data_IF_887188928532
#
_entry.id   IF_887188928532
#
_cell.length_a   1.000
_cell.length_b   1.000
_cell.length_c   1.000
_cell.angle_alpha   90.00
_cell.angle_beta   90.00
_cell.angle_gamma   90.00
#
_symmetry.space_group_name_H-M   'P 1'
#
loop_
_entity.id
_entity.type
_entity.pdbx_description
1 polymer ?
#
# COMPACT_ATOMS: atom_id res chain seq x y z
N UNK A 1 -0.31 -14.10 -22.72
CA UNK A 1 1.01 -14.51 -23.54
C UNK A 1 1.30 -15.33 -23.11
N UNK A 2 2.08 -14.93 -21.35
CA UNK A 2 2.98 -16.16 -20.84
C UNK A 2 1.80 -17.18 -19.79
N UNK A 3 0.72 -16.43 -19.46
CA UNK A 3 -0.01 -17.40 -18.89
C UNK A 3 -0.41 -18.82 -19.66
N UNK A 4 -0.45 -18.31 -20.67
CA UNK A 4 -1.74 -19.37 -21.70
C UNK A 4 -0.26 -20.16 -22.28
N UNK A 5 0.90 -19.58 -22.59
CA UNK A 5 1.62 -20.53 -22.78
C UNK A 5 2.21 -21.75 -21.46
N UNK A 6 2.04 -21.12 -20.69
CA UNK A 6 2.79 -21.85 -19.42
C UNK A 6 1.35 -23.45 -18.92
N UNK A 7 0.01 -22.39 -19.29
CA UNK A 7 -1.09 -23.52 -19.34
C UNK A 7 -1.14 -24.64 -20.21
N UNK A 8 -0.71 -24.12 -21.54
CA UNK A 8 -0.55 -25.54 -22.20
C UNK A 8 0.69 -26.18 -22.84
N UNK A 9 1.09 -26.17 -21.21
CA UNK A 9 2.68 -26.84 -21.03
C UNK A 9 3.92 -26.48 -21.42
N UNK A 10 3.62 -24.87 -21.74
CA UNK A 10 5.16 -24.42 -23.09
C UNK A 10 6.07 -23.94 -21.52
N UNK A 11 7.16 -23.83 -21.80
CA UNK A 11 8.18 -23.80 -20.55
C UNK A 11 8.62 -22.52 -20.96
N UNK A 12 8.47 -21.05 -20.13
CA UNK A 12 9.17 -19.80 -20.65
C UNK A 12 10.00 -19.69 -19.83
N UNK A 13 11.62 -19.34 -20.65
CA UNK A 13 12.84 -19.57 -20.51
C UNK A 13 12.90 -17.89 -19.33
N UNK A 14 13.26 -17.83 -18.76
CA UNK A 14 13.89 -16.46 -17.72
C UNK A 14 15.47 -16.27 -18.14
N UNK A 15 15.34 -15.12 -19.02
CA UNK A 15 16.23 -14.48 -19.52
C UNK A 15 16.47 -13.17 -18.41
N UNK A 16 17.61 -12.95 -17.61
CA UNK A 16 17.59 -11.80 -16.90
C UNK A 16 18.61 -11.12 -17.91
N UNK A 17 18.50 -9.83 -18.02
CA UNK A 17 18.94 -8.71 -19.01
C UNK A 17 19.81 -8.22 -17.76
N UNK A 18 20.86 -8.22 -18.13
CA UNK A 18 21.79 -7.07 -16.98
C UNK A 18 21.63 -5.87 -17.41
N UNK A 19 21.35 -5.53 -18.52
CA UNK A 19 21.41 -3.79 -18.58
C UNK A 19 19.65 -3.93 -19.77
N UNK A 20 18.18 -3.54 -19.63
CA UNK A 20 17.58 -3.34 -20.75
C UNK A 20 17.28 -1.87 -20.53
N UNK A 21 17.60 -0.99 -21.74
CA UNK A 21 17.80 0.68 -21.52
C UNK A 21 16.57 0.80 -22.20
N UNK A 22 14.60 1.29 -21.11
CA UNK A 22 14.25 2.06 -21.51
C UNK A 22 13.83 2.49 -20.44
N UNK A 23 14.75 3.30 -19.59
CA UNK A 23 14.70 4.50 -18.66
C UNK A 23 14.50 5.96 -19.33
N UNK A 24 13.05 6.03 -18.79
CA UNK A 24 13.15 7.63 -19.30
C UNK A 24 12.67 8.40 -17.56
N UNK A 25 13.06 9.74 -17.98
CA UNK A 25 12.64 10.53 -16.63
C UNK A 25 11.18 10.24 -16.52
N UNK A 26 10.41 10.00 -15.49
CA UNK A 26 8.73 9.92 -15.21
C UNK A 26 8.89 10.62 -14.17
N UNK A 27 8.25 11.95 -14.27
CA UNK A 27 7.26 12.81 -13.93
C UNK A 27 6.28 12.59 -12.64
N UNK A 28 5.56 12.85 -11.78
CA UNK A 28 5.08 12.51 -11.01
C UNK A 28 3.58 11.83 -11.39
N UNK A 29 2.96 12.34 -12.16
CA UNK A 29 1.89 12.04 -12.80
C UNK A 29 1.95 10.72 -13.85
N UNK A 30 2.83 11.02 -14.67
CA UNK A 30 3.05 9.71 -15.17
C UNK A 30 3.72 8.82 -14.37
N UNK A 31 4.21 8.51 -12.91
CA UNK A 31 4.11 7.69 -12.27
C UNK A 31 2.73 6.98 -12.01
N UNK A 32 2.07 8.06 -11.14
CA UNK A 32 0.73 7.74 -10.97
C UNK A 32 0.15 6.64 -12.06
N UNK A 33 -0.25 7.61 -12.92
CA UNK A 33 -1.20 6.34 -14.58
C UNK A 33 -0.31 5.58 -14.79
N UNK A 34 1.31 5.02 -14.20
CA UNK A 34 1.44 3.69 -14.44
C UNK A 34 1.15 2.51 -13.68
N UNK A 35 0.66 3.21 -12.24
CA UNK A 35 -0.03 3.00 -11.29
C UNK A 35 -1.33 2.59 -11.14
N UNK A 36 -2.06 2.98 -11.45
CA UNK A 36 -2.99 2.97 -12.50
C UNK A 36 -3.20 1.96 -13.35
N UNK A 37 -2.58 1.94 -14.41
CA UNK A 37 -2.55 0.52 -15.12
C UNK A 37 -2.58 -0.80 -14.64
N UNK A 38 -1.36 -0.74 -13.42
CA UNK A 38 -0.65 -1.99 -13.47
C UNK A 38 -2.15 -2.20 -12.06
N UNK A 39 -2.35 -1.68 -11.50
CA UNK A 39 -3.91 -1.83 -10.55
C UNK A 39 -5.37 -2.20 -11.76
N UNK A 40 -5.61 -1.87 -12.56
CA UNK A 40 -6.35 -1.90 -13.32
C UNK A 40 -6.20 -3.16 -14.02
N UNK A 41 -5.43 -3.59 -14.40
CA UNK A 41 -4.97 -4.66 -15.18
C UNK A 41 -4.30 -5.72 -14.42
N UNK A 42 -3.90 -5.71 -13.43
CA UNK A 42 -4.58 -6.81 -12.32
C UNK A 42 -5.48 -7.15 -12.08
N UNK A 43 -6.50 -6.40 -11.96
CA UNK A 43 -7.87 -6.28 -11.99
C UNK A 43 -8.39 -7.62 -12.78
N UNK A 44 -8.55 -7.20 -13.71
CA UNK A 44 -9.12 -7.51 -14.83
C UNK A 44 -8.34 -9.26 -15.27
N UNK A 45 -7.08 -9.43 -14.75
CA UNK A 45 -6.29 -10.39 -14.69
C UNK A 45 -6.55 -11.51 -13.78
N UNK A 46 -7.01 -10.92 -12.32
CA UNK A 46 -7.36 -11.76 -11.70
C UNK A 46 -9.04 -12.05 -11.55
N UNK A 47 -9.55 -11.69 -12.15
CA UNK A 47 -11.19 -12.47 -13.03
C UNK A 47 -11.19 -13.34 -14.03
N UNK A 48 -9.33 -13.26 -14.90
CA UNK A 48 -9.21 -14.27 -15.62
C UNK A 48 -9.51 -15.44 -15.47
N UNK A 49 -9.89 -16.52 -16.86
CA UNK A 49 -9.57 -17.77 -16.64
C UNK A 49 -8.46 -18.60 -16.50
N UNK A 50 -7.66 -17.87 -16.79
CA UNK A 50 -6.33 -18.41 -17.01
C UNK A 50 -5.73 -18.24 -15.54
N UNK A 51 -6.29 -17.19 -14.71
CA UNK A 51 -5.81 -17.15 -13.12
C UNK A 51 -6.32 -18.06 -12.50
N UNK A 52 -7.69 -18.50 -12.83
CA UNK A 52 -8.24 -19.11 -11.79
C UNK A 52 -7.57 -20.58 -11.95
N UNK A 53 -6.76 -20.89 -13.52
CA UNK A 53 -6.39 -22.35 -13.47
C UNK A 53 -5.06 -22.29 -13.36
N UNK A 54 -4.35 -21.62 -13.15
CA UNK A 54 -2.85 -21.08 -12.35
C UNK A 54 -3.15 -21.32 -10.81
N UNK A 55 -4.61 -20.59 -10.25
CA UNK A 55 -4.17 -20.80 -8.78
C UNK A 55 -4.86 -22.21 -8.70
N UNK A 56 -5.24 -23.30 -9.03
CA UNK A 56 -6.02 -24.04 -8.80
C UNK A 56 -5.11 -25.78 -9.44
N UNK A 57 -4.06 -25.09 -10.54
CA UNK A 57 -3.42 -26.53 -11.08
C UNK A 57 -2.15 -26.24 -10.77
N UNK A 58 -1.50 -25.28 -10.00
CA UNK A 58 -0.11 -25.44 -9.54
C UNK A 58 0.19 -25.93 -8.61
N UNK A 59 1.48 -26.45 -8.24
CA UNK A 59 1.58 -27.10 -6.93
C UNK A 59 1.71 -26.34 -6.14
N UNK A 60 2.06 -26.67 -4.55
CA UNK A 60 1.95 -25.70 -3.62
C UNK A 60 2.98 -24.50 -3.29
N UNK A 61 4.48 -25.18 -4.23
CA UNK A 61 5.73 -24.20 -3.91
C UNK A 61 5.32 -23.35 -4.98
N UNK A 62 5.04 -23.28 -6.09
CA UNK A 62 4.67 -22.60 -7.57
C UNK A 62 3.13 -21.99 -7.51
N UNK A 63 2.51 -22.21 -6.30
CA UNK A 63 1.24 -21.59 -6.55
C UNK A 63 1.47 -20.21 -5.48
N UNK A 64 2.67 -20.70 -3.95
CA UNK A 64 2.94 -19.70 -3.39
C UNK A 64 3.94 -18.67 -3.72
N UNK A 65 4.60 -18.96 -4.94
CA UNK A 65 5.32 -17.87 -5.43
C UNK A 65 4.61 -17.27 -6.62
N UNK A 66 3.49 -17.73 -6.63
CA UNK A 66 2.40 -17.07 -8.01
C UNK A 66 1.70 -16.11 -7.17
N UNK A 67 1.08 -16.78 -5.67
CA UNK A 67 0.91 -15.69 -5.08
C UNK A 67 1.37 -14.94 -4.31
N UNK A 68 2.78 -14.64 -4.25
CA UNK A 68 3.51 -13.67 -3.69
C UNK A 68 3.80 -12.57 -4.90
N UNK A 69 3.90 -13.47 -5.80
CA UNK A 69 4.37 -12.14 -6.85
C UNK A 69 3.14 -11.70 -7.63
N UNK A 70 2.07 -12.21 -7.31
CA UNK A 70 0.85 -11.83 -8.35
C UNK A 70 -0.19 -11.35 -7.50
N UNK A 71 -1.52 -11.70 -6.69
CA UNK A 71 -2.26 -11.76 -6.51
C UNK A 71 -2.56 -11.05 -4.98
N UNK A 72 -1.54 -11.62 -4.26
CA UNK A 72 -0.88 -11.65 -2.72
C UNK A 72 -0.46 -10.16 -2.70
N UNK A 73 0.39 -9.70 -3.44
CA UNK A 73 1.23 -9.08 -3.18
C UNK A 73 -0.17 -7.57 -3.60
N UNK A 74 -0.82 -7.80 -4.55
CA UNK A 74 -1.52 -6.52 -5.30
C UNK A 74 -2.83 -6.41 -3.70
N UNK A 75 -3.57 -7.80 -3.69
CA UNK A 75 -4.77 -7.71 -2.42
C UNK A 75 -3.98 -7.15 -1.37
N UNK A 76 -2.45 -7.83 -0.95
CA UNK A 76 -2.47 -7.22 0.49
C UNK A 76 -2.57 -5.52 0.31
N UNK A 77 -1.63 -5.05 -0.57
CA UNK A 77 -1.34 -3.48 -0.62
C UNK A 77 -3.02 -2.72 -0.81
N UNK A 78 -4.05 -3.50 -1.08
CA UNK A 78 -5.47 -3.01 -1.26
C UNK A 78 -6.16 -3.60 0.41
N UNK A 79 -5.87 -4.16 0.94
CA UNK A 79 -6.11 -4.51 2.65
C UNK A 79 -5.19 -3.03 3.49
N UNK A 80 -4.46 -3.42 3.77
CA UNK A 80 -2.84 -2.51 3.92
C UNK A 80 -4.11 -0.62 4.19
N UNK A 81 -4.22 -0.30 2.72
CA UNK A 81 -5.00 1.12 2.66
C UNK A 81 -6.31 0.79 3.07
N UNK A 82 -7.07 -0.01 3.50
CA UNK A 82 -8.37 -0.14 3.39
C UNK A 82 -8.76 -0.25 5.28
N UNK A 83 -7.52 -0.64 5.46
CA UNK A 83 -7.32 -0.98 7.16
C UNK A 83 -6.62 0.68 7.74
N UNK A 84 -5.72 1.11 6.52
CA UNK A 84 -5.56 2.64 7.46
C UNK A 84 -6.79 3.14 7.33
N UNK A 85 -7.54 3.18 6.40
CA UNK A 85 -8.59 4.26 6.15
C UNK A 85 -10.05 3.78 7.19
N UNK A 86 -10.37 2.55 7.65
CA UNK A 86 -11.21 2.04 8.34
C UNK A 86 -10.75 2.56 10.06
N UNK A 87 -9.39 2.59 9.95
CA UNK A 87 -8.67 3.28 10.93
C UNK A 87 -8.89 4.70 11.35
N UNK A 88 -8.59 5.45 10.34
CA UNK A 88 -8.80 7.42 10.43
C UNK A 88 -10.37 7.21 10.67
N UNK A 89 -11.09 6.62 10.16
CA UNK A 89 -12.22 6.53 10.52
C UNK A 89 -13.02 6.20 11.90
N UNK A 90 -12.17 4.86 12.42
CA UNK A 90 -12.84 4.96 13.82
C UNK A 90 -12.08 5.72 14.52
N UNK A 91 -10.98 6.44 14.40
CA UNK A 91 -10.14 7.27 15.14
C UNK A 91 -10.73 8.95 15.02
N UNK A 92 -11.47 9.40 14.20
CA UNK A 92 -12.46 10.47 13.71
C UNK A 92 -13.31 10.39 14.86
N UNK A 93 -14.45 9.11 14.49
CA UNK A 93 -15.48 9.17 15.60
C UNK A 93 -15.31 8.64 16.94
N UNK A 94 -14.07 8.26 17.38
CA UNK A 94 -13.61 7.69 19.02
C UNK A 94 -12.76 9.30 19.29
N UNK A 95 -12.32 10.31 18.36
CA UNK A 95 -12.45 11.65 19.16
C UNK A 95 -13.62 12.63 19.54
N UNK A 96 -14.62 12.10 18.72
CA UNK A 96 -15.64 13.20 18.74
C UNK A 96 -16.69 12.31 19.94
N UNK A 97 -16.75 11.34 20.41
CA UNK A 97 -16.87 10.54 21.31
C UNK A 97 -16.12 10.89 22.41
N UNK A 98 -14.59 10.81 22.85
CA UNK A 98 -14.47 11.24 23.58
C UNK A 98 -14.51 12.99 24.06
N UNK A 99 -14.59 13.76 23.17
CA UNK A 99 -14.57 14.91 23.33
C UNK A 99 -16.44 15.51 23.83
N UNK A 100 -17.50 14.43 23.68
CA UNK A 100 -18.45 14.70 24.64
C UNK A 100 -18.82 13.79 25.65
N UNK A 101 -17.88 13.03 26.02
CA UNK A 101 -17.77 12.03 26.99
C UNK A 101 -17.24 12.28 28.36
N UNK A 102 -17.55 12.31 29.11
CA UNK A 102 -16.69 12.06 30.55
C UNK A 102 -16.24 10.80 31.05
N UNK A 103 -14.93 11.43 30.94
CA UNK A 103 -13.68 10.02 30.97
C UNK A 103 -13.33 9.67 32.19
N UNK A 104 -13.44 8.82 32.38
CA UNK A 104 -13.18 8.23 33.38
C UNK A 104 -11.78 7.80 34.13
N UNK A 105 -11.65 8.08 35.34
CA UNK A 105 -10.44 7.68 36.08
C UNK A 105 -10.01 5.74 36.30
N UNK A 106 -9.69 5.40 35.51
CA UNK A 106 -9.34 4.36 35.55
C UNK A 106 -8.37 4.02 36.26
N UNK A 107 -8.43 2.53 36.80
CA UNK A 107 -6.77 2.45 38.13
C UNK A 107 -7.10 0.87 37.57
N UNK A 108 -6.10 0.27 36.91
CA UNK A 108 -6.44 -1.13 36.14
C UNK A 108 -6.11 -2.74 37.71
N UNK A 109 -5.95 -2.01 38.74
CA UNK A 109 -5.47 -2.80 40.12
C UNK A 109 -6.45 -2.91 40.67
N UNK A 110 -7.74 -2.24 40.25
CA UNK A 110 -8.96 -2.37 40.97
C UNK A 110 -10.05 -3.29 40.58
N UNK A 111 -10.75 -3.88 41.18
CA UNK A 111 -11.82 -4.90 40.63
C UNK A 111 -12.67 -4.33 39.22
N UNK A 112 -13.02 -5.39 38.53
CA UNK A 112 -14.24 -4.26 37.43
C UNK A 112 -15.28 -4.01 38.39
N UNK A 113 -15.56 -4.39 38.85
CA UNK A 113 -16.98 -4.05 39.66
C UNK A 113 -17.17 -2.71 40.33
N UNK A 114 -15.61 -2.35 40.51
CA UNK A 114 -15.52 -0.68 41.33
C UNK A 114 -16.57 0.25 40.87
N UNK A 115 -17.45 1.16 41.26
CA UNK A 115 -18.11 2.28 40.96
C UNK A 115 -17.20 3.26 40.02
N UNK A 116 -17.76 3.37 38.71
CA UNK A 116 -16.78 4.09 37.95
C UNK A 116 -17.12 5.45 38.32
N UNK A 117 -15.75 6.73 38.60
CA UNK A 117 -15.94 8.10 38.69
C UNK A 117 -15.26 8.45 37.10
N UNK A 118 -15.93 10.09 37.53
CA UNK A 118 -16.73 10.34 38.17
C UNK A 118 -18.10 9.71 37.80
N UNK A 119 -19.93 9.65 38.45
CA UNK A 119 -21.39 8.90 38.01
C UNK A 119 -21.30 9.52 36.69
N UNK A 120 -21.23 8.27 35.82
CA UNK A 120 -22.01 8.91 34.25
C UNK A 120 -20.67 8.89 33.41
N UNK A 121 -19.45 8.41 33.85
CA UNK A 121 -18.10 8.40 32.84
C UNK A 121 -18.23 7.09 31.98
N UNK A 122 -17.58 7.32 31.15
CA UNK A 122 -17.41 6.01 29.94
C UNK A 122 -15.69 5.71 30.28
N UNK A 123 -15.42 4.57 30.33
CA UNK A 123 -14.07 3.79 30.49
C UNK A 123 -13.36 4.03 28.87
N UNK A 124 -13.23 4.64 28.15
CA UNK A 124 -11.90 4.83 27.15
C UNK A 124 -10.13 4.19 27.51
N UNK A 125 -9.95 4.08 29.22
CA UNK A 125 -8.51 3.57 28.79
C UNK A 125 -8.23 2.46 28.07
N UNK A 126 -9.17 1.68 27.42
CA UNK A 126 -8.96 0.27 26.66
C UNK A 126 -8.90 1.04 25.08
N UNK A 127 -9.53 1.27 24.39
CA UNK A 127 -9.72 2.83 23.48
C UNK A 127 -8.46 3.27 23.32
N UNK A 128 -8.04 4.05 24.00
CA UNK A 128 -6.59 5.00 24.37
C UNK A 128 -5.56 3.96 23.79
N UNK A 129 -5.23 2.58 24.70
CA UNK A 129 -4.33 1.56 24.62
C UNK A 129 -4.13 1.18 23.31
N UNK A 130 -5.50 0.82 22.69
CA UNK A 130 -5.62 0.21 21.61
C UNK A 130 -4.84 1.27 20.22
N UNK A 131 -5.62 2.44 20.36
CA UNK A 131 -5.06 3.15 19.57
C UNK A 131 -3.34 3.42 19.83
N UNK A 132 -3.08 3.23 20.80
CA UNK A 132 -1.57 3.78 21.32
C UNK A 132 -0.39 2.41 20.73
N UNK A 133 -1.10 1.14 20.68
CA UNK A 133 -0.12 0.32 19.88
C UNK A 133 -0.58 0.51 18.85
N UNK A 134 -1.76 0.25 18.10
CA UNK A 134 -1.60 0.60 16.75
C UNK A 134 -0.81 1.32 16.41
N UNK A 135 -0.79 2.62 16.78
CA UNK A 135 0.29 3.90 15.68
C UNK A 135 1.61 3.15 16.18
N UNK A 136 1.86 2.85 17.13
CA UNK A 136 3.34 2.44 17.61
C UNK A 136 3.68 1.50 16.23
N UNK A 137 2.80 0.17 15.93
CA UNK A 137 2.92 -0.57 15.09
C UNK A 137 2.96 -0.11 13.40
N UNK A 138 2.25 0.80 13.14
CA UNK A 138 2.57 1.73 12.32
C UNK A 138 4.05 2.75 11.87
N UNK A 139 4.70 2.44 12.78
CA UNK A 139 5.92 3.56 13.05
C UNK A 139 7.13 2.21 13.02
N UNK A 140 6.69 1.37 13.44
CA UNK A 140 7.48 -0.16 13.64
C UNK A 140 7.75 -0.86 12.26
N UNK A 141 6.49 -0.76 11.44
CA UNK A 141 6.32 -1.59 10.25
C UNK A 141 7.01 -0.34 9.27
N UNK A 142 6.73 0.48 9.24
CA UNK A 142 7.19 1.68 8.35
C UNK A 142 8.74 1.84 8.49
N UNK A 143 9.68 1.84 9.87
CA UNK A 143 11.42 1.60 10.01
C UNK A 143 11.66 0.39 9.23
N UNK A 144 10.79 -1.14 9.44
CA UNK A 144 11.19 -2.36 8.60
C UNK A 144 11.10 -2.29 7.43
N UNK A 145 10.17 -1.47 7.27
CA UNK A 145 10.42 -1.31 5.14
C UNK A 145 11.49 -0.60 4.46
N UNK A 146 12.16 0.08 5.30
CA UNK A 146 13.23 0.92 4.97
C UNK A 146 14.61 -0.44 4.89
N UNK A 147 14.29 -1.41 5.76
CA UNK A 147 15.52 -2.43 6.20
C UNK A 147 16.70 -2.68 5.33
N UNK A 148 15.64 -3.56 3.75
CA UNK A 148 16.06 -4.04 2.84
C UNK A 148 17.01 -3.16 1.81
N UNK A 149 16.27 -1.72 1.32
CA UNK A 149 17.02 -0.12 0.90
C UNK A 149 18.58 -0.34 1.08
N UNK A 150 18.18 -0.23 2.56
CA UNK A 150 19.43 0.38 3.80
C UNK A 150 20.34 -0.75 3.48
N UNK A 151 20.02 -1.94 3.63
CA UNK A 151 21.18 -3.30 3.44
C UNK A 151 21.43 -3.41 1.95
N UNK A 152 21.07 -3.01 1.36
CA UNK A 152 21.29 -3.50 -0.09
C UNK A 152 22.29 -2.08 -0.80
N UNK A 153 21.86 -1.27 -0.25
CA UNK A 153 22.56 0.05 -0.57
C UNK A 153 23.96 0.16 0.51
N UNK A 154 23.89 -0.59 1.00
CA UNK A 154 25.34 -0.37 2.48
C UNK A 154 26.03 -2.06 1.59
N UNK A 155 25.88 -3.13 1.32
CA UNK A 155 26.46 -3.99 0.37
C UNK A 155 27.11 -3.40 -1.01
N UNK A 156 26.23 -2.54 -1.68
CA UNK A 156 26.38 -2.78 -3.05
C UNK A 156 27.60 -1.46 -3.05
N UNK A 157 27.25 -0.44 -2.04
CA UNK A 157 27.71 1.21 -1.98
C UNK A 157 28.56 1.39 -1.07
N UNK A 158 28.29 0.83 0.36
CA UNK A 158 28.87 0.87 1.50
C UNK A 158 28.49 2.73 2.21
N UNK A 159 28.52 2.46 3.27
CA UNK A 159 28.12 2.79 4.63
C UNK A 159 27.70 4.46 4.23
N UNK A 160 28.36 5.53 3.67
CA UNK A 160 27.93 6.58 3.53
C UNK A 160 27.24 7.18 2.40
N UNK A 161 27.36 6.19 1.31
CA UNK A 161 26.45 6.55 0.20
C UNK A 161 25.16 5.64 0.52
N UNK A 162 24.83 4.52 1.56
CA UNK A 162 23.57 4.28 1.94
C UNK A 162 23.13 5.28 2.95
N UNK A 163 23.58 5.61 3.70
CA UNK A 163 23.20 6.86 4.10
C UNK A 163 22.72 8.06 3.64
N UNK A 164 23.82 8.49 3.04
CA UNK A 164 22.97 9.69 2.11
C UNK A 164 21.84 9.69 1.50
N UNK A 165 21.52 8.45 0.82
CA UNK A 165 20.35 8.13 0.15
C UNK A 165 19.45 8.19 0.63
N UNK A 166 19.61 7.43 2.08
CA UNK A 166 18.25 7.29 3.00
C UNK A 166 17.55 8.68 3.50
N UNK A 167 18.84 9.75 4.31
CA UNK A 167 18.25 10.83 4.34
C UNK A 167 17.77 11.29 2.98
N UNK A 168 18.51 11.45 2.29
CA UNK A 168 17.74 11.77 0.82
C UNK A 168 15.81 11.67 0.52
N UNK A 169 15.64 10.22 0.95
CA UNK A 169 14.42 9.71 0.85
C UNK A 169 13.14 10.29 1.84
N UNK A 170 14.02 10.54 2.90
CA UNK A 170 13.25 11.30 3.97
C UNK A 170 12.97 12.40 3.55
N UNK A 171 13.98 13.45 2.84
CA UNK A 171 14.02 14.78 2.56
C UNK A 171 12.91 14.92 1.64
N UNK A 172 13.31 13.99 -0.09
CA UNK A 172 12.00 14.13 -0.18
C UNK A 172 10.86 14.06 -0.28
N UNK A 173 10.33 13.16 0.41
CA UNK A 173 8.93 13.29 0.90
C UNK A 173 8.81 11.81 0.47
N UNK A 174 9.64 11.03 -0.02
CA UNK A 174 9.54 9.45 -0.35
C UNK A 174 8.24 8.52 -0.10
N UNK A 175 8.04 8.67 1.28
CA UNK A 175 7.06 8.33 2.33
C UNK A 175 5.20 8.53 1.59
N UNK A 176 5.56 9.73 1.54
CA UNK A 176 4.16 10.46 1.43
C UNK A 176 4.10 10.00 0.24
N UNK A 177 4.62 10.19 -0.95
CA UNK A 177 4.82 9.81 -2.35
C UNK A 177 4.20 8.11 -2.49
N UNK A 178 4.69 7.19 -1.43
CA UNK A 178 4.82 5.91 -1.40
C UNK A 178 2.82 5.47 -1.06
N UNK A 179 2.47 6.54 0.30
CA UNK A 179 0.70 6.60 0.29
C UNK A 179 0.28 6.77 -0.30
N UNK A 180 0.23 7.85 -1.71
CA UNK A 180 -0.50 8.65 -2.45
C UNK A 180 -0.07 7.54 -4.06
N UNK A 181 0.59 6.81 -4.15
CA UNK A 181 1.01 5.74 -5.10
C UNK A 181 0.10 4.58 -4.88
N UNK A 182 0.14 4.04 -3.37
CA UNK A 182 -0.51 3.16 -2.74
C UNK A 182 -2.12 3.34 -2.98
N UNK A 183 -2.81 4.55 -2.27
CA UNK A 183 -4.18 5.03 -2.77
C UNK A 183 -4.59 4.78 -4.42
N UNK A 184 -4.03 5.44 -4.88
CA UNK A 184 -4.24 5.28 -6.36
C UNK A 184 -4.37 3.71 -6.96
N UNK A 185 -3.45 2.78 -6.80
CA UNK A 185 -3.09 1.51 -7.13
C UNK A 185 -4.67 1.16 -6.32
N UNK A 186 -4.75 1.00 -4.61
CA UNK A 186 -5.93 0.19 -4.54
C UNK A 186 -7.20 0.41 -4.98
N UNK A 187 -7.41 1.75 -5.20
CA UNK A 187 -8.63 2.68 -5.82
C UNK A 187 -8.65 2.13 -7.28
N UNK A 188 -7.29 1.84 -8.02
CA UNK A 188 -7.75 1.22 -9.57
C UNK A 188 -8.38 -0.27 -9.38
N UNK A 189 -7.51 -0.80 -8.85
CA UNK A 189 -7.85 -2.10 -8.45
C UNK A 189 -9.22 -2.69 -8.01
N UNK A 190 -9.55 -1.77 -7.37
CA UNK A 190 -11.12 -2.12 -6.60
C UNK A 190 -12.12 -1.76 -7.54
N UNK A 191 -12.05 -0.63 -8.15
CA UNK A 191 -12.68 -0.15 -9.57
C UNK A 191 -13.27 -0.74 -10.67
N UNK A 192 -12.01 -1.53 -10.96
CA UNK A 192 -11.56 -2.26 -12.09
C UNK A 192 -12.21 -3.76 -11.52
N UNK A 193 -12.47 -4.48 -10.65
CA UNK A 193 -12.92 -5.13 -9.72
C UNK A 193 -14.36 -5.37 -9.79
N UNK A 194 -15.16 -3.85 -9.77
CA UNK A 194 -16.20 -4.08 -8.97
C UNK A 194 -17.13 -3.58 -10.45
N UNK A 195 -16.79 -2.35 -11.29
CA UNK A 195 -16.91 -1.76 -12.46
C UNK A 195 -16.50 -2.64 -13.77
N UNK A 196 -15.35 -2.85 -13.77
CA UNK A 196 -14.43 -3.33 -14.65
C UNK A 196 -13.91 -2.29 -15.76
N UNK A 197 -13.55 -2.16 -16.99
CA UNK A 197 -13.08 -1.16 -17.78
C UNK A 197 -11.98 -0.86 -17.73
N UNK A 198 -11.13 -1.61 -17.54
CA UNK A 198 -9.54 -1.27 -18.16
C UNK A 198 -9.06 -1.04 -19.58
N UNK A 199 -8.83 0.71 -19.67
CA UNK A 199 -8.50 1.05 -21.28
C UNK A 199 -7.42 1.00 -21.09
N UNK A 200 -7.38 1.34 -22.20
CA UNK A 200 -5.35 1.98 -22.29
C UNK A 200 -5.03 3.15 -21.83
N UNK A 201 -4.47 3.32 -20.99
CA UNK A 201 -4.58 4.92 -20.05
C UNK A 201 -3.46 5.27 -20.92
N UNK A 202 -3.03 6.50 -21.71
CA UNK A 202 -1.57 6.99 -21.80
C UNK A 202 -0.52 7.55 -20.49
N UNK A 203 0.30 7.41 -20.62
CA UNK A 203 1.47 7.55 -19.82
C UNK A 203 1.95 9.20 -19.88
N UNK A 204 2.09 9.60 -21.11
CA UNK A 204 2.34 10.78 -21.75
C UNK A 204 3.90 10.20 -22.04
N UNK A 205 3.67 11.43 -23.32
CA UNK A 205 5.34 11.39 -23.53
C UNK A 205 6.53 13.03 -23.42
N UNK A 206 5.82 13.83 -22.17
CA UNK A 206 5.79 15.09 -22.07
C UNK A 206 7.56 14.82 -20.85
N UNK A 207 8.38 16.00 -21.09
CA UNK A 207 9.31 15.69 -20.35
C UNK A 207 8.97 16.06 -18.60
N UNK A 208 10.27 15.71 -17.87
CA UNK A 208 9.58 14.80 -16.38
C UNK A 208 9.92 16.45 -15.28
N UNK A 209 10.40 17.51 -16.23
CA UNK A 209 10.25 18.91 -15.42
C UNK A 209 9.61 19.84 -15.87
N UNK A 210 8.50 19.16 -16.03
CA UNK A 210 7.11 19.70 -16.83
C UNK A 210 6.66 20.62 -15.61
N UNK A 211 5.44 21.45 -15.30
CA UNK A 211 5.25 21.84 -14.18
C UNK A 211 3.64 21.45 -14.14
N UNK A 212 2.94 20.56 -13.47
CA UNK A 212 1.79 20.25 -13.51
C UNK A 212 0.68 20.61 -12.31
N UNK A 213 -0.02 21.75 -12.57
CA UNK A 213 -1.09 22.31 -11.03
C UNK A 213 -1.22 21.62 -10.10
N UNK A 214 -1.14 21.79 -9.60
CA UNK A 214 -1.79 21.09 -8.02
C UNK A 214 -3.38 20.66 -8.31
N UNK A 215 -4.03 21.46 -8.46
CA UNK A 215 -5.25 21.00 -8.68
C UNK A 215 -5.21 19.57 -9.65
N UNK A 216 -4.72 19.67 -10.98
CA UNK A 216 -4.83 18.45 -11.36
C UNK A 216 -4.15 17.22 -10.79
N UNK A 217 -3.39 17.60 -9.90
CA UNK A 217 -2.80 16.22 -9.61
C UNK A 217 -3.63 15.57 -7.94
N UNK A 218 -4.53 16.84 -7.54
CA UNK A 218 -5.25 16.72 -6.40
C UNK A 218 -6.40 16.00 -7.17
N UNK A 219 -7.12 16.47 -7.78
CA UNK A 219 -8.78 15.90 -8.36
C UNK A 219 -8.02 14.79 -8.91
N UNK A 220 -7.15 14.44 -9.09
CA UNK A 220 -6.73 12.68 -9.50
C UNK A 220 -6.52 11.68 -8.46
N UNK A 221 -6.23 12.35 -7.18
CA UNK A 221 -6.21 11.74 -5.98
C UNK A 221 -7.57 11.62 -5.37
N UNK A 222 -8.61 12.59 -5.49
CA UNK A 222 -9.52 12.94 -4.94
C UNK A 222 -10.52 12.40 -5.31
N UNK A 223 -10.53 11.86 -6.50
CA UNK A 223 -11.02 11.33 -7.51
C UNK A 223 -11.22 9.51 -6.92
N UNK A 224 -10.68 8.95 -6.29
CA UNK A 224 -9.91 7.76 -6.02
C UNK A 224 -10.11 7.62 -4.59
#
# INVERSE_FOLDING_TARGET
AGMNALLRGGRIKHCEYYQCGKGRDLGFGTILNFTTKIGAGMGEQMLSREYYYLGTQLPIDRFLTFYYAHPGFHLNNLFIQLSLQMFMLTLVNLHALAHESIICIYDKNKPTTDVLYPIGCYNFSPAIDWVRRYTLSIFIVFWIAFVPIVVQELIERGLWKATQRFFRHILSLSPMFEVFAGQIYSSALLSDLTVGGARYISTGRGFATSRIPFSILYSRFAGS
#
